data_IF_919861466029
#
_entry.id   IF_919861466029
#
_cell.length_a   1.000
_cell.length_b   1.000
_cell.length_c   1.000
_cell.angle_alpha   90.00
_cell.angle_beta   90.00
_cell.angle_gamma   90.00
#
_symmetry.space_group_name_H-M   'P 1'
#
loop_
_entity.id
_entity.type
_entity.pdbx_description
1 polymer ?
#
# COMPACT_ATOMS: atom_id res chain seq x y z
N UNK A 1 -52.85 5.72 11.07
CA UNK A 1 -51.30 5.50 11.12
C UNK A 1 -50.53 6.06 10.18
N UNK A 2 -50.27 6.88 10.16
CA UNK A 2 -49.15 7.57 8.67
C UNK A 2 -49.01 6.59 7.59
N UNK A 3 -48.18 7.15 6.47
CA UNK A 3 -47.87 6.82 5.53
C UNK A 3 -46.10 6.39 5.23
N UNK A 4 -46.16 6.45 6.95
CA UNK A 4 -44.22 6.24 6.96
C UNK A 4 -43.62 5.16 7.07
N UNK A 5 -44.54 4.17 7.42
CA UNK A 5 -44.25 2.75 7.80
C UNK A 5 -43.67 2.14 6.24
N UNK A 6 -44.82 2.17 5.09
CA UNK A 6 -44.28 1.94 3.35
C UNK A 6 -42.78 2.24 3.07
N UNK A 7 -42.34 3.23 4.02
CA UNK A 7 -41.06 4.39 3.08
C UNK A 7 -39.93 3.29 4.18
N UNK A 8 -40.13 2.86 5.62
CA UNK A 8 -39.31 2.61 6.27
C UNK A 8 -38.60 1.14 6.08
N UNK A 9 -40.29 0.45 5.65
CA UNK A 9 -39.83 -1.05 4.80
C UNK A 9 -39.06 -1.24 4.00
N UNK A 10 -39.59 -0.36 3.07
CA UNK A 10 -38.80 -0.19 1.70
C UNK A 10 -37.31 0.08 1.43
N UNK A 11 -36.55 1.32 2.34
CA UNK A 11 -35.63 1.23 2.86
C UNK A 11 -34.76 0.44 3.91
N UNK A 12 -35.44 -1.06 4.62
CA UNK A 12 -35.16 -2.07 5.13
C UNK A 12 -34.60 -3.35 3.66
N UNK A 13 -35.95 -2.90 3.09
CA UNK A 13 -35.95 -3.90 1.92
C UNK A 13 -34.26 -4.05 1.15
N UNK A 14 -33.82 -2.68 0.96
CA UNK A 14 -32.58 -2.64 -0.41
C UNK A 14 -31.39 -3.04 0.54
N UNK A 15 -31.25 -3.00 1.90
CA UNK A 15 -30.26 -3.41 2.64
C UNK A 15 -29.62 -4.92 2.86
N UNK A 16 -30.78 -5.87 2.28
CA UNK A 16 -30.77 -7.23 2.52
C UNK A 16 -30.01 -7.27 0.49
N UNK A 17 -29.40 -6.92 0.06
CA UNK A 17 -28.84 -7.60 -1.39
C UNK A 17 -27.56 -8.46 -0.44
N UNK A 18 -27.77 -9.98 -1.07
CA UNK A 18 -26.73 -10.98 -1.04
C UNK A 18 -25.23 -11.24 -1.28
N UNK A 19 -24.39 -10.67 -0.52
CA UNK A 19 -23.14 -11.11 -0.77
C UNK A 19 -22.81 -11.69 -1.58
N UNK A 20 -22.17 -10.87 -2.70
CA UNK A 20 -22.25 -11.35 -4.07
C UNK A 20 -20.28 -11.88 -4.55
N UNK A 21 -19.66 -12.40 -3.34
CA UNK A 21 -18.45 -12.37 -3.36
C UNK A 21 -17.69 -11.03 -3.73
N UNK A 22 -16.26 -11.02 -3.34
CA UNK A 22 -15.35 -10.27 -3.62
C UNK A 22 -15.24 -9.42 -5.05
N UNK A 23 -15.75 -9.47 -6.20
CA UNK A 23 -15.64 -8.70 -7.07
C UNK A 23 -16.70 -7.74 -7.13
N UNK A 24 -18.19 -7.56 -6.40
CA UNK A 24 -19.38 -6.98 -5.98
C UNK A 24 -19.01 -5.97 -5.64
N UNK A 25 -17.89 -6.23 -4.47
CA UNK A 25 -17.55 -5.25 -3.57
C UNK A 25 -17.19 -4.06 -4.34
N UNK A 26 -16.54 -4.14 -5.54
CA UNK A 26 -16.30 -2.83 -6.42
C UNK A 26 -17.43 -2.29 -7.64
N UNK A 27 -17.79 -1.13 -7.04
CA UNK A 27 -18.85 -0.43 -7.81
C UNK A 27 -18.87 -0.55 -9.39
N UNK A 28 -17.58 -0.56 -9.50
CA UNK A 28 -17.47 -0.57 -11.31
C UNK A 28 -18.32 -2.16 -11.67
N UNK A 29 -18.07 -3.11 -11.22
CA UNK A 29 -18.38 -4.39 -11.17
C UNK A 29 -19.80 -4.22 -11.23
N UNK A 30 -20.69 -3.92 -10.17
CA UNK A 30 -22.19 -3.69 -9.80
C UNK A 30 -22.48 -2.78 -11.01
N UNK A 31 -22.44 -1.98 -11.37
CA UNK A 31 -22.59 -0.59 -12.60
C UNK A 31 -22.39 -1.87 -13.94
N UNK A 32 -21.36 -2.08 -14.31
CA UNK A 32 -21.56 -3.26 -15.50
C UNK A 32 -22.23 -4.05 -15.34
N UNK A 33 -22.27 -5.01 -14.73
CA UNK A 33 -23.84 -5.83 -14.35
C UNK A 33 -24.87 -5.47 -14.76
N UNK A 34 -25.27 -4.43 -14.34
CA UNK A 34 -26.44 -3.76 -14.17
C UNK A 34 -26.69 -3.10 -15.46
N UNK A 35 -25.86 -2.61 -16.49
CA UNK A 35 -25.78 -2.28 -18.05
C UNK A 35 -25.74 -3.30 -18.48
N UNK A 36 -25.13 -4.82 -18.28
CA UNK A 36 -25.21 -5.89 -18.79
C UNK A 36 -26.89 -6.03 -19.29
N UNK A 37 -27.28 -6.44 -17.68
CA UNK A 37 -28.75 -6.83 -17.19
C UNK A 37 -29.68 -6.04 -17.97
N UNK A 38 -29.72 -4.48 -18.36
CA UNK A 38 -30.56 -3.61 -18.87
C UNK A 38 -30.50 -3.19 -19.78
N UNK A 39 -29.30 -2.87 -20.37
CA UNK A 39 -28.84 -2.40 -22.03
C UNK A 39 -28.55 -3.32 -22.75
N UNK A 40 -28.11 -4.41 -22.49
CA UNK A 40 -27.37 -5.22 -23.81
C UNK A 40 -28.18 -6.68 -23.56
N UNK A 41 -28.16 -7.25 -22.55
CA UNK A 41 -29.16 -8.56 -22.41
C UNK A 41 -30.38 -8.39 -23.39
N UNK A 42 -31.40 -7.61 -23.44
CA UNK A 42 -32.52 -7.25 -23.58
C UNK A 42 -32.52 -7.66 -25.40
N UNK A 43 -31.84 -6.90 -25.74
CA UNK A 43 -31.42 -6.62 -27.59
C UNK A 43 -30.88 -8.14 -27.82
N UNK A 44 -30.02 -9.40 -27.16
CA UNK A 44 -29.00 -9.85 -27.29
C UNK A 44 -30.03 -11.01 -26.92
N UNK A 45 -30.66 -11.21 -26.42
CA UNK A 45 -31.37 -12.57 -25.93
C UNK A 45 -33.13 -12.22 -25.97
N UNK A 46 -33.58 -13.26 -26.13
CA UNK A 46 -35.24 -12.96 -26.40
C UNK A 46 -35.67 -12.80 -24.75
N UNK A 47 -36.98 -11.67 -24.81
CA UNK A 47 -37.58 -11.52 -23.65
C UNK A 47 -37.65 -12.59 -22.40
N UNK A 48 -37.66 -13.73 -22.38
CA UNK A 48 -38.00 -14.59 -21.54
C UNK A 48 -36.84 -15.19 -20.83
N UNK A 49 -35.57 -14.93 -21.83
CA UNK A 49 -34.14 -16.06 -21.31
C UNK A 49 -33.05 -15.05 -20.68
N UNK A 50 -33.40 -13.48 -20.73
CA UNK A 50 -32.17 -12.86 -20.42
C UNK A 50 -32.39 -12.53 -18.96
N UNK A 51 -33.42 -12.79 -18.03
CA UNK A 51 -33.94 -12.74 -16.68
C UNK A 51 -33.16 -13.97 -15.76
N UNK A 52 -32.74 -14.79 -16.90
CA UNK A 52 -32.90 -16.18 -16.26
C UNK A 52 -30.47 -16.98 -16.18
N UNK A 53 -30.84 -15.98 -17.78
CA UNK A 53 -29.33 -15.71 -17.41
C UNK A 53 -28.37 -15.29 -16.87
N UNK A 54 -29.04 -13.70 -16.32
CA UNK A 54 -28.69 -13.00 -15.32
C UNK A 54 -28.87 -13.55 -14.14
N UNK A 55 -30.32 -14.18 -13.77
CA UNK A 55 -29.85 -14.66 -12.40
C UNK A 55 -29.20 -15.94 -12.18
N UNK A 56 -28.62 -16.83 -13.26
CA UNK A 56 -27.06 -17.93 -13.26
C UNK A 56 -26.20 -16.95 -13.11
N UNK A 57 -26.04 -15.58 -13.60
CA UNK A 57 -24.21 -15.21 -14.13
C UNK A 57 -24.43 -14.58 -12.52
N UNK A 58 -25.78 -13.80 -11.65
CA UNK A 58 -25.40 -13.63 -10.23
C UNK A 58 -25.36 -14.92 -9.21
N UNK A 59 -26.04 -16.03 -9.19
CA UNK A 59 -25.37 -17.04 -8.56
C UNK A 59 -23.82 -17.57 -9.00
N UNK A 60 -23.67 -17.52 -10.28
CA UNK A 60 -21.73 -17.73 -10.53
C UNK A 60 -20.99 -16.43 -9.51
N UNK A 61 -21.49 -15.49 -10.02
CA UNK A 61 -20.56 -14.67 -8.83
C UNK A 61 -20.58 -14.80 -7.42
N UNK A 62 -21.36 -15.12 -7.28
CA UNK A 62 -21.45 -15.69 -5.46
C UNK A 62 -20.20 -16.77 -5.22
N UNK A 63 -20.26 -17.30 -6.08
CA UNK A 63 -19.52 -18.73 -5.77
C UNK A 63 -17.61 -18.34 -5.96
N UNK A 64 -17.34 -16.77 -6.31
CA UNK A 64 -16.41 -16.10 -6.00
C UNK A 64 -15.93 -15.93 -4.17
N UNK A 65 -17.34 -16.08 -3.28
CA UNK A 65 -17.09 -16.06 -2.59
C UNK A 65 -15.91 -17.00 -1.57
N UNK A 66 -16.21 -18.54 -2.38
CA UNK A 66 -16.02 -19.74 -2.10
C UNK A 66 -14.36 -20.45 -3.31
N UNK A 67 -13.78 -19.13 -3.14
CA UNK A 67 -12.48 -19.78 -3.86
C UNK A 67 -11.79 -21.15 -3.13
N UNK A 68 -11.13 -21.86 -4.01
CA UNK A 68 -10.58 -23.27 -2.71
C UNK A 68 -9.12 -22.69 -3.57
N UNK A 69 -8.98 -22.83 -2.15
CA UNK A 69 -7.34 -22.46 -2.25
C UNK A 69 -6.41 -23.46 -1.60
N UNK A 70 -5.80 -23.83 -2.45
CA UNK A 70 -4.68 -25.32 -2.32
C UNK A 70 -4.18 -25.12 -0.46
N UNK A 71 -4.03 -23.95 0.45
CA UNK A 71 -3.85 -24.09 1.81
C UNK A 71 -4.83 -23.35 2.52
N UNK A 72 -4.85 -23.99 4.05
CA UNK A 72 -5.42 -22.92 5.16
C UNK A 72 -5.56 -21.84 5.29
N UNK A 73 -6.15 -21.01 4.52
CA UNK A 73 -6.43 -19.94 3.86
C UNK A 73 -7.19 -18.65 4.64
N UNK A 74 -7.05 -17.48 4.65
CA UNK A 74 -8.25 -17.37 5.59
C UNK A 74 -8.75 -16.63 4.52
N UNK A 75 -10.19 -17.54 4.14
CA UNK A 75 -11.38 -16.81 3.28
C UNK A 75 -11.62 -15.62 3.24
N UNK A 76 -11.75 -15.16 2.21
CA UNK A 76 -13.27 -13.85 2.48
C UNK A 76 -12.83 -12.37 2.68
N UNK A 77 -11.26 -12.48 2.55
CA UNK A 77 -10.83 -10.86 2.80
C UNK A 77 -10.00 -10.55 1.62
N UNK A 78 -9.93 -9.54 1.32
CA UNK A 78 -8.89 -8.83 -0.12
C UNK A 78 -8.40 -7.65 0.45
N UNK A 79 -7.33 -7.16 0.02
CA UNK A 79 -6.86 -5.74 -0.06
C UNK A 79 -6.96 -5.10 -1.41
N UNK A 80 -7.01 -3.59 -1.10
CA UNK A 80 -7.57 -2.98 -2.79
C UNK A 80 -7.09 -2.79 -3.24
N UNK A 81 -5.60 -3.13 -3.45
CA UNK A 81 -4.68 -3.45 -4.78
C UNK A 81 -5.32 -4.80 -5.51
N UNK A 82 -5.60 -5.51 -4.59
CA UNK A 82 -6.06 -7.69 -4.89
C UNK A 82 -7.29 -7.18 -5.73
N UNK A 83 -8.26 -6.73 -5.32
CA UNK A 83 -9.28 -6.19 -5.84
C UNK A 83 -9.27 -5.60 -6.77
N UNK A 84 -9.01 -4.62 -6.94
CA UNK A 84 -8.45 -3.65 -8.37
C UNK A 84 -8.21 -4.43 -9.61
N UNK A 85 -6.86 -5.09 -9.26
CA UNK A 85 -6.59 -5.81 -10.17
C UNK A 85 -7.41 -7.07 -10.74
N UNK A 86 -8.53 -7.90 -10.11
CA UNK A 86 -9.63 -8.80 -9.82
C UNK A 86 -10.56 -7.71 -11.32
N UNK A 87 -11.12 -6.61 -10.45
CA UNK A 87 -11.80 -5.80 -11.32
C UNK A 87 -11.40 -5.20 -12.62
N UNK A 88 -10.16 -5.27 -12.90
CA UNK A 88 -9.75 -4.63 -14.06
C UNK A 88 -9.62 -5.44 -15.23
N UNK A 89 -9.83 -7.00 -14.85
CA UNK A 89 -9.67 -7.75 -15.20
C UNK A 89 -11.03 -8.44 -16.36
N UNK A 90 -11.81 -8.59 -14.96
CA UNK A 90 -12.86 -8.76 -14.80
C UNK A 90 -13.94 -7.72 -16.01
N UNK A 91 -13.46 -6.44 -15.81
CA UNK A 91 -14.14 -5.04 -16.76
C UNK A 91 -13.86 -5.73 -18.05
N UNK A 92 -12.46 -6.06 -18.47
CA UNK A 92 -11.42 -6.29 -19.60
C UNK A 92 -12.35 -7.04 -20.30
N UNK A 93 -12.70 -8.02 -19.78
CA UNK A 93 -13.27 -9.27 -20.37
C UNK A 93 -14.86 -9.24 -20.54
N UNK A 94 -15.52 -8.59 -19.87
CA UNK A 94 -17.01 -8.28 -19.89
C UNK A 94 -16.76 -7.31 -21.54
N UNK A 95 -16.46 -6.41 -21.47
CA UNK A 95 -16.26 -5.20 -22.58
C UNK A 95 -15.60 -5.86 -23.80
N UNK A 96 -15.04 -6.69 -23.37
CA UNK A 96 -14.51 -7.75 -24.85
C UNK A 96 -15.65 -8.45 -25.50
N UNK A 97 -16.59 -8.75 -24.61
CA UNK A 97 -17.99 -9.74 -25.04
C UNK A 97 -19.34 -8.73 -25.55
N UNK A 98 -19.12 -8.13 -24.76
CA UNK A 98 -20.16 -6.41 -25.43
C UNK A 98 -19.68 -5.99 -26.65
N UNK A 99 -18.30 -5.61 -26.48
CA UNK A 99 -17.76 -5.03 -27.93
C UNK A 99 -18.45 -6.36 -29.29
N UNK A 100 -18.04 -7.45 -28.83
CA UNK A 100 -18.44 -8.57 -30.23
C UNK A 100 -19.70 -8.60 -30.85
N UNK A 101 -20.81 -7.89 -30.33
CA UNK A 101 -21.85 -8.14 -30.70
C UNK A 101 -22.79 -9.39 -30.74
N UNK A 102 -22.01 -10.52 -30.11
CA UNK A 102 -22.44 -11.98 -29.88
C UNK A 102 -23.62 -12.00 -29.39
N UNK A 103 -25.18 -12.63 -30.07
CA UNK A 103 -25.79 -13.20 -29.64
C UNK A 103 -26.29 -14.41 -29.57
N UNK A 104 -27.86 -14.49 -28.66
CA UNK A 104 -28.07 -15.76 -28.72
C UNK A 104 -27.57 -16.64 -27.48
N UNK A 105 -27.48 -17.65 -27.89
CA UNK A 105 -26.96 -19.22 -26.92
C UNK A 105 -25.22 -18.92 -26.71
N UNK A 106 -24.50 -18.49 -27.90
CA UNK A 106 -23.03 -18.05 -27.90
C UNK A 106 -22.64 -17.01 -26.92
N UNK A 107 -23.70 -15.88 -26.67
CA UNK A 107 -23.89 -14.86 -25.78
C UNK A 107 -23.54 -15.61 -24.59
N UNK A 108 -24.46 -16.36 -24.42
CA UNK A 108 -24.29 -17.36 -23.23
C UNK A 108 -23.00 -18.00 -22.91
N UNK A 109 -22.67 -18.87 -23.83
CA UNK A 109 -21.51 -19.49 -23.40
C UNK A 109 -20.08 -18.25 -23.22
N UNK A 110 -19.82 -17.66 -24.36
CA UNK A 110 -19.16 -16.88 -23.70
C UNK A 110 -19.32 -15.99 -22.28
N UNK A 111 -19.85 -15.82 -21.76
CA UNK A 111 -20.36 -15.12 -20.46
C UNK A 111 -19.82 -15.85 -19.41
N UNK A 112 -20.68 -17.51 -19.48
CA UNK A 112 -20.08 -18.29 -18.68
C UNK A 112 -18.68 -18.59 -18.74
N UNK A 113 -18.27 -18.36 -19.75
CA UNK A 113 -16.72 -19.17 -19.87
C UNK A 113 -16.13 -18.40 -19.61
N UNK A 114 -16.55 -16.85 -19.82
CA UNK A 114 -15.58 -15.63 -18.97
C UNK A 114 -15.37 -15.76 -17.52
N UNK A 115 -16.77 -15.71 -16.62
CA UNK A 115 -17.05 -16.34 -15.31
C UNK A 115 -16.15 -17.11 -14.85
N UNK A 116 -15.63 -18.29 -14.89
CA UNK A 116 -15.43 -19.50 -15.08
C UNK A 116 -13.46 -19.11 -14.92
N UNK A 117 -13.01 -18.75 -16.18
CA UNK A 117 -11.64 -17.77 -16.00
C UNK A 117 -11.12 -16.94 -15.22
N UNK A 118 -12.37 -16.04 -15.23
CA UNK A 118 -12.51 -14.69 -14.20
C UNK A 118 -12.03 -15.45 -12.29
N UNK A 119 -12.85 -16.25 -12.39
CA UNK A 119 -12.70 -16.92 -10.92
C UNK A 119 -11.35 -17.55 -10.79
N UNK A 120 -10.73 -18.01 -12.14
CA UNK A 120 -9.42 -19.00 -11.31
C UNK A 120 -8.41 -17.95 -11.58
N UNK A 121 -8.60 -16.64 -12.23
CA UNK A 121 -8.04 -15.56 -12.58
C UNK A 121 -7.77 -14.50 -11.01
N UNK A 122 -8.73 -14.40 -10.14
CA UNK A 122 -9.21 -13.94 -9.08
C UNK A 122 -8.69 -14.83 -7.95
N UNK A 123 -8.82 -16.59 -7.90
CA UNK A 123 -7.99 -17.39 -6.68
C UNK A 123 -6.42 -17.07 -6.86
N UNK A 124 -6.01 -17.14 -8.20
CA UNK A 124 -4.46 -16.65 -8.37
C UNK A 124 -4.30 -15.47 -7.73
N UNK A 125 -4.93 -14.34 -7.79
CA UNK A 125 -4.40 -13.07 -6.95
C UNK A 125 -4.68 -12.51 -5.49
N UNK A 126 -6.06 -13.69 -4.97
CA UNK A 126 -5.89 -13.81 -3.80
C UNK A 126 -4.80 -15.03 -2.91
N UNK A 127 -4.50 -16.10 -4.01
CA UNK A 127 -3.50 -16.91 -3.21
C UNK A 127 -2.72 -16.07 -3.20
N UNK A 128 -1.71 -15.56 -3.76
CA UNK A 128 -0.32 -14.45 -4.05
C UNK A 128 -0.97 -13.41 -3.00
N UNK A 129 -1.57 -12.91 -2.57
CA UNK A 129 -2.11 -11.82 -1.57
C UNK A 129 -2.09 -12.36 -0.25
N UNK A 130 -2.45 -13.52 -0.07
CA UNK A 130 -2.27 -14.44 1.31
C UNK A 130 -1.08 -14.83 1.51
N UNK A 131 -0.44 -15.24 0.82
CA UNK A 131 1.03 -15.46 0.72
C UNK A 131 2.00 -14.36 0.78
N UNK A 132 1.90 -13.46 0.33
CA UNK A 132 3.47 -12.34 0.04
C UNK A 132 2.91 -10.85 1.03
N UNK A 133 1.42 -11.02 1.43
CA UNK A 133 0.94 -9.27 1.38
C UNK A 133 0.03 -9.51 2.58
N UNK A 134 -0.64 -10.56 3.36
CA UNK A 134 -1.32 -10.45 4.74
C UNK A 134 -0.11 -11.22 5.23
N UNK A 135 -0.37 -10.33 6.38
CA UNK A 135 0.05 -9.87 7.35
C UNK A 135 1.48 -10.58 7.03
N UNK A 136 2.72 -9.75 6.79
CA UNK A 136 4.25 -10.02 5.86
C UNK A 136 5.12 -10.26 7.15
N UNK A 137 5.08 -9.28 8.33
CA UNK A 137 5.71 -9.42 9.39
C UNK A 137 5.99 -10.40 10.75
N UNK A 138 7.26 -10.87 10.27
CA UNK A 138 7.60 -11.99 11.09
C UNK A 138 7.85 -11.71 12.92
N UNK A 139 7.52 -9.95 13.42
CA UNK A 139 7.39 -9.84 14.38
C UNK A 139 6.64 -8.25 14.62
N UNK A 140 6.21 -7.88 16.10
CA UNK A 140 5.16 -7.02 16.12
C UNK A 140 3.93 -6.96 16.13
N UNK A 141 3.29 -5.83 15.81
CA UNK A 141 1.64 -6.03 15.26
C UNK A 141 1.69 -4.57 13.86
N UNK A 142 1.25 -5.23 12.67
CA UNK A 142 1.26 -4.88 11.72
C UNK A 142 -0.54 -4.66 11.75
N UNK A 143 -1.08 -3.02 11.30
CA UNK A 143 -2.53 -2.96 10.97
C UNK A 143 -2.58 -2.65 9.15
N UNK A 144 -3.19 -3.57 8.89
CA UNK A 144 -4.05 -3.43 7.35
C UNK A 144 -5.42 -3.27 7.33
N UNK A 145 -5.90 -2.28 6.17
CA UNK A 145 -6.79 -2.56 5.82
C UNK A 145 -7.78 -3.55 4.71
N UNK A 146 -8.58 -4.23 5.14
CA UNK A 146 -8.86 -5.10 4.56
C UNK A 146 -10.27 -5.04 3.86
N UNK A 147 -10.70 -5.29 2.72
CA UNK A 147 -12.36 -5.90 2.52
C UNK A 147 -12.84 -6.94 3.04
N UNK A 148 -13.87 -7.08 3.70
CA UNK A 148 -14.27 -8.56 3.81
C UNK A 148 -15.37 -8.93 2.04
N UNK A 149 -15.07 -9.68 1.82
CA UNK A 149 -15.95 -10.02 0.56
C UNK A 149 -17.65 -10.46 0.70
N UNK A 150 -17.68 -10.91 2.30
CA UNK A 150 -19.04 -11.38 2.65
C UNK A 150 -20.23 -9.54 2.90
N UNK A 151 -19.73 -8.59 3.02
CA UNK A 151 -20.35 -7.53 3.91
C UNK A 151 -19.90 -6.51 2.34
N UNK A 152 -18.60 -6.21 2.38
CA UNK A 152 -18.54 -5.34 1.16
C UNK A 152 -17.74 -4.23 2.33
N UNK A 153 -17.59 -4.34 3.71
CA UNK A 153 -17.06 -3.69 4.66
C UNK A 153 -15.41 -3.37 5.00
N UNK A 154 -14.97 -2.49 4.47
CA UNK A 154 -13.24 -2.21 5.02
C UNK A 154 -13.36 -1.81 6.85
N UNK A 155 -12.53 -3.09 7.38
CA UNK A 155 -12.07 -3.20 8.78
C UNK A 155 -10.55 -3.06 8.41
N UNK A 156 -10.06 -2.97 9.60
CA UNK A 156 -8.70 -2.81 10.10
C UNK A 156 -8.12 -4.14 10.86
N UNK A 157 -7.69 -4.87 9.89
CA UNK A 157 -7.18 -6.31 10.41
C UNK A 157 -5.45 -6.23 11.29
N UNK A 158 -5.26 -6.55 12.30
CA UNK A 158 -4.34 -6.32 13.34
C UNK A 158 -3.44 -7.85 13.46
N UNK A 159 -2.44 -7.75 12.12
CA UNK A 159 -1.56 -8.97 12.40
C UNK A 159 -0.40 -8.85 13.63
N UNK A 160 -1.14 -9.45 14.78
CA UNK A 160 -0.27 -9.35 16.38
C UNK A 160 0.31 -10.40 15.96
N UNK A 161 1.92 -10.07 16.52
CA UNK A 161 3.25 -11.13 16.93
C UNK A 161 3.66 -10.34 17.94
N UNK A 162 4.80 -11.04 18.13
CA UNK A 162 5.62 -10.87 20.15
C UNK A 162 6.06 -9.49 19.19
N UNK A 163 5.83 -8.35 19.93
CA UNK A 163 6.46 -6.64 19.68
C UNK A 163 7.76 -6.36 19.65
N UNK A 164 8.47 -7.73 20.94
CA UNK A 164 9.64 -7.89 20.70
C UNK A 164 10.11 -8.09 19.24
N UNK A 165 11.06 -7.98 19.01
CA UNK A 165 11.62 -7.49 17.24
C UNK A 165 13.41 -8.46 17.29
N UNK A 166 13.37 -8.36 18.63
CA UNK A 166 15.11 -9.03 18.61
C UNK A 166 16.05 -7.56 19.57
N UNK A 167 17.10 -7.80 18.91
CA UNK A 167 18.59 -7.24 19.80
C UNK A 167 19.05 -7.32 18.22
N UNK A 168 20.09 -6.08 18.38
CA UNK A 168 21.09 -5.60 17.11
C UNK A 168 22.49 -5.30 18.22
N UNK A 169 22.99 -5.74 17.71
CA UNK A 169 24.65 -5.10 18.04
C UNK A 169 25.41 -4.07 17.06
N UNK A 170 25.72 -2.50 17.87
CA UNK A 170 26.12 -2.03 16.99
C UNK A 170 27.48 -1.39 17.64
N UNK A 171 28.19 -1.56 16.78
CA UNK A 171 29.81 -1.51 17.16
C UNK A 171 30.43 -0.50 16.00
N UNK A 172 30.59 1.02 17.01
CA UNK A 172 31.08 2.33 16.27
C UNK A 172 32.70 2.83 16.85
N UNK A 173 33.40 3.46 16.28
CA UNK A 173 34.55 3.78 16.86
C UNK A 173 34.26 5.16 17.65
N UNK A 174 34.89 5.71 19.03
CA UNK A 174 35.16 6.83 18.87
C UNK A 174 35.08 7.95 18.08
N UNK A 175 34.27 9.51 18.30
CA UNK A 175 34.15 10.52 16.98
C UNK A 175 34.01 9.87 15.78
N UNK A 176 33.47 8.59 15.66
CA UNK A 176 32.49 8.55 14.32
C UNK A 176 31.00 8.41 14.98
N UNK A 177 29.88 8.47 14.03
CA UNK A 177 28.49 9.15 13.99
C UNK A 177 27.74 7.53 14.53
N UNK A 178 27.38 7.40 15.48
CA UNK A 178 26.09 6.06 15.79
C UNK A 178 24.54 6.11 15.37
N UNK A 179 24.47 5.41 14.35
CA UNK A 179 23.56 5.49 13.71
C UNK A 179 22.52 3.70 14.12
N UNK A 180 21.22 4.49 14.69
CA UNK A 180 20.47 3.09 15.13
C UNK A 180 19.35 2.81 14.50
N UNK A 181 18.98 2.11 13.55
CA UNK A 181 17.91 2.14 12.61
C UNK A 181 16.86 1.40 13.38
N UNK A 182 15.54 1.58 13.72
CA UNK A 182 14.54 0.55 13.63
C UNK A 182 13.56 0.38 12.86
N UNK A 183 13.88 0.50 11.38
CA UNK A 183 12.97 0.28 10.44
C UNK A 183 12.92 -0.89 10.67
N UNK A 184 11.13 -1.17 9.90
CA UNK A 184 11.19 -3.16 9.41
C UNK A 184 10.52 -2.83 8.11
N UNK A 185 10.83 -3.79 7.20
CA UNK A 185 10.31 -3.61 5.96
C UNK A 185 9.07 -3.77 5.80
N UNK A 186 8.23 -3.77 6.65
CA UNK A 186 6.41 -4.19 6.78
C UNK A 186 6.24 -2.54 7.39
N UNK A 187 6.97 -2.05 8.07
CA UNK A 187 6.39 -0.80 8.53
C UNK A 187 5.86 0.36 7.66
N UNK A 188 5.97 0.17 6.34
CA UNK A 188 5.41 1.24 5.22
C UNK A 188 4.11 0.78 5.09
N UNK A 189 4.13 -0.45 4.87
CA UNK A 189 3.00 -1.40 4.53
C UNK A 189 1.53 -1.14 5.83
N UNK A 190 2.31 -1.11 7.00
CA UNK A 190 1.47 -0.92 8.57
C UNK A 190 0.40 0.70 8.27
N UNK A 191 -0.89 0.59 8.51
CA UNK A 191 -1.36 1.65 8.96
C UNK A 191 -1.19 2.29 10.45
N UNK A 192 -1.53 3.22 10.69
CA UNK A 192 -1.93 3.45 12.11
C UNK A 192 -0.59 3.30 13.12
N UNK A 193 0.45 3.47 12.53
CA UNK A 193 1.87 3.43 13.41
C UNK A 193 1.52 5.21 13.40
N UNK A 194 3.02 5.65 14.52
CA UNK A 194 3.19 6.63 14.94
C UNK A 194 4.40 6.93 14.95
N UNK A 195 5.01 7.30 15.80
CA UNK A 195 6.05 7.88 16.26
C UNK A 195 7.50 6.93 16.95
N UNK A 196 7.78 6.92 16.36
CA UNK A 196 9.26 6.39 17.38
C UNK A 196 10.13 7.08 18.25
N UNK A 197 10.19 6.00 18.91
CA UNK A 197 10.78 6.86 20.61
C UNK A 197 11.90 5.73 20.94
N UNK A 198 13.12 6.62 20.69
CA UNK A 198 14.71 5.48 21.28
C UNK A 198 14.73 6.38 22.45
N UNK A 199 15.08 5.29 23.54
CA UNK A 199 15.36 4.58 25.01
C UNK A 199 16.90 5.04 25.16
N UNK A 200 17.57 5.24 25.75
CA UNK A 200 18.14 4.61 26.98
C UNK A 200 18.30 4.23 28.16
N UNK A 201 19.11 3.02 28.19
CA UNK A 201 18.37 1.80 29.45
C UNK A 201 19.60 1.56 29.99
N UNK A 202 19.69 1.59 31.54
CA UNK A 202 20.63 1.14 32.92
C UNK A 202 20.46 -0.04 32.83
N UNK A 203 21.38 -0.35 33.48
CA UNK A 203 21.30 -1.87 34.16
C UNK A 203 20.37 -1.73 35.53
N UNK A 204 20.16 -1.31 35.87
CA UNK A 204 18.70 -1.04 36.95
C UNK A 204 17.41 -0.93 36.30
N UNK A 205 17.24 -0.99 34.70
CA UNK A 205 16.43 -1.11 34.19
C UNK A 205 15.63 0.76 33.99
N UNK A 206 15.92 1.23 34.72
CA UNK A 206 15.79 2.74 34.37
C UNK A 206 15.92 3.00 33.01
N UNK A 207 14.90 3.87 32.14
CA UNK A 207 14.80 4.29 30.99
C UNK A 207 14.90 5.83 30.67
N UNK A 208 15.51 6.44 29.64
CA UNK A 208 15.59 7.79 29.40
C UNK A 208 15.30 7.88 28.18
N UNK A 209 14.49 8.45 27.73
CA UNK A 209 14.02 9.17 26.39
C UNK A 209 14.83 9.63 25.69
N UNK A 210 15.57 9.96 24.66
CA UNK A 210 16.64 10.17 23.91
C UNK A 210 16.29 11.04 22.73
N UNK A 211 15.14 9.99 22.11
CA UNK A 211 14.24 11.08 20.64
C UNK A 211 13.00 10.58 20.74
N UNK A 212 12.12 11.12 19.68
CA UNK A 212 10.62 10.92 19.84
C UNK A 212 10.06 11.65 18.11
N UNK A 213 10.02 10.82 17.64
CA UNK A 213 9.90 11.40 16.28
C UNK A 213 9.31 10.67 15.04
N UNK A 214 9.04 11.12 14.11
CA UNK A 214 8.77 10.39 12.48
C UNK A 214 9.55 9.39 12.00
N UNK A 215 11.27 9.85 12.54
CA UNK A 215 12.61 9.72 11.62
C UNK A 215 12.69 8.12 12.52
N UNK A 216 12.50 6.87 11.61
CA UNK A 216 12.86 6.03 12.35
C UNK A 216 14.50 5.47 12.81
N UNK A 217 15.25 6.47 12.69
CA UNK A 217 16.70 6.50 12.90
C UNK A 217 17.31 7.39 13.76
N UNK A 218 17.67 7.09 15.00
CA UNK A 218 18.58 7.87 15.74
C UNK A 218 20.20 8.10 15.44
N UNK A 219 20.38 9.65 15.16
CA UNK A 219 21.80 9.30 14.71
C UNK A 219 22.61 10.31 15.90
N UNK A 220 23.32 9.95 16.62
CA UNK A 220 24.12 10.67 16.96
C UNK A 220 25.87 10.92 16.87
N UNK A 221 26.26 11.94 16.70
CA UNK A 221 27.07 12.37 16.12
C UNK A 221 28.73 12.13 17.04
N UNK A 222 29.40 12.20 16.72
CA UNK A 222 30.83 11.82 17.28
C UNK A 222 30.56 11.71 18.73
N UNK A 223 30.83 9.60 18.76
CA UNK A 223 30.17 9.18 19.88
C UNK A 223 31.70 9.25 20.97
N UNK A 224 31.16 8.82 22.48
CA UNK A 224 32.09 8.80 23.37
C UNK A 224 32.23 7.82 23.68
N UNK A 225 32.96 6.70 24.93
CA UNK A 225 33.17 6.18 25.61
C UNK A 225 31.87 5.92 26.57
N UNK A 226 31.53 7.30 27.04
CA UNK A 226 30.46 6.81 27.71
C UNK A 226 28.68 7.12 26.96
N UNK A 227 28.91 6.91 25.77
CA UNK A 227 27.49 5.95 25.03
C UNK A 227 27.41 4.92 24.79
N UNK A 228 28.55 4.02 24.94
CA UNK A 228 27.96 2.83 24.94
C UNK A 228 27.04 1.83 26.33
N UNK A 229 26.40 1.16 25.93
CA UNK A 229 25.63 0.95 26.44
C UNK A 229 24.01 -0.13 25.86
N UNK A 230 22.99 0.00 26.65
CA UNK A 230 21.69 -0.73 26.29
C UNK A 230 20.90 0.67 25.77
N UNK A 231 20.46 -0.01 24.18
CA UNK A 231 19.36 0.97 23.75
C UNK A 231 18.31 0.69 23.44
N UNK A 232 17.18 1.45 23.58
CA UNK A 232 15.56 0.29 22.89
C UNK A 232 15.07 1.26 22.10
N UNK A 233 14.33 1.10 20.92
CA UNK A 233 13.46 1.43 20.01
C UNK A 233 12.50 0.94 20.42
N UNK A 234 11.00 2.10 20.29
CA UNK A 234 10.01 1.94 20.23
C UNK A 234 8.96 2.29 19.02
N UNK A 235 8.39 1.30 18.36
CA UNK A 235 7.41 2.28 17.50
C UNK A 235 6.17 2.01 17.84
N UNK A 236 5.05 2.85 18.09
CA UNK A 236 3.40 2.74 18.63
C UNK A 236 2.57 2.91 17.50
N UNK A 237 1.85 2.34 18.05
CA UNK A 237 0.20 2.55 17.04
C UNK A 237 0.14 3.86 17.64
N UNK A 238 -1.65 4.07 16.89
CA UNK A 238 -2.19 5.44 17.11
C UNK A 238 -2.61 5.04 18.25
N UNK A 239 -3.16 3.71 18.72
CA UNK A 239 -3.78 3.95 19.89
C UNK A 239 -2.96 3.38 21.05
N UNK A 240 -1.59 3.99 20.90
CA UNK A 240 -0.19 4.31 22.04
C UNK A 240 -0.18 2.52 22.28
N UNK A 241 -0.49 1.70 21.87
CA UNK A 241 0.54 -0.01 22.05
C UNK A 241 1.72 0.35 20.98
N UNK A 242 2.60 -0.94 21.59
CA UNK A 242 3.79 -1.08 20.91
C UNK A 242 3.39 -2.04 20.04
N UNK A 243 3.67 -1.61 18.89
CA UNK A 243 4.03 -1.92 17.40
C UNK A 243 5.17 -2.94 17.13
N UNK A 244 6.19 -2.41 17.10
CA UNK A 244 7.23 -2.41 17.17
C UNK A 244 8.45 -2.51 18.51
N UNK A 245 9.27 -3.29 19.19
CA UNK A 245 10.22 -3.32 20.03
C UNK A 245 11.96 -3.78 19.38
N UNK A 246 12.92 -2.54 19.76
CA UNK A 246 14.48 -3.38 19.09
C UNK A 246 15.30 -3.25 20.14
N UNK A 247 16.06 -4.38 20.79
CA UNK A 247 16.87 -3.73 21.50
C UNK A 247 18.10 -3.66 20.74
N UNK A 248 19.08 -2.68 21.50
CA UNK A 248 20.37 -2.84 20.80
C UNK A 248 21.77 -2.48 21.79
N UNK A 249 22.69 -3.56 21.72
CA UNK A 249 23.56 -3.25 22.32
C UNK A 249 24.98 -2.60 21.63
N UNK A 250 25.35 -1.23 22.15
CA UNK A 250 26.28 -0.53 21.75
C UNK A 250 27.90 -0.50 22.33
N UNK A 251 28.70 -0.73 21.43
CA UNK A 251 30.42 -0.82 22.00
C UNK A 251 30.47 0.13 21.10
N UNK A 252 31.33 0.90 21.69
CA UNK A 252 32.18 2.08 21.00
C UNK A 252 34.19 1.77 21.41
N UNK A 253 34.18 1.67 20.13
CA UNK A 253 35.82 1.36 20.09
C UNK A 253 36.58 2.55 19.95
N UNK A 254 38.18 2.32 20.86
CA UNK A 254 38.95 2.97 20.45
C UNK A 254 38.71 3.61 19.13
N UNK A 255 39.46 5.24 18.86
CA UNK A 255 39.25 5.70 17.63
C UNK A 255 40.06 5.21 16.54
N UNK A 256 39.40 5.08 15.61
CA UNK A 256 40.67 4.75 14.35
C UNK A 256 41.85 5.99 14.22
N UNK A 257 43.10 5.13 14.22
CA UNK A 257 44.24 5.49 13.57
C UNK A 257 44.35 5.24 12.03
N UNK A 258 43.86 6.78 12.15
CA UNK A 258 44.35 6.53 10.12
C UNK A 258 45.73 7.02 10.08
N UNK A 259 46.76 6.11 9.99
CA UNK A 259 48.22 6.62 9.86
C UNK A 259 48.31 6.85 7.97
N UNK A 260 48.24 8.41 8.44
CA UNK A 260 48.21 9.17 7.30
C UNK A 260 49.90 8.38 6.54
N UNK A 261 49.65 7.83 5.33
CA UNK A 261 50.51 7.59 4.61
C UNK A 261 51.38 8.84 4.21
N UNK A 262 52.75 9.44 4.17
CA UNK A 262 53.52 10.76 4.58
C UNK A 262 52.74 10.65 2.24
N UNK A 263 52.57 11.61 2.16
CA UNK A 263 52.40 11.91 0.56
C UNK A 263 53.60 12.15 0.08
N UNK A 264 55.01 11.54 -0.65
CA UNK A 264 55.54 11.55 -1.47
C UNK A 264 55.64 12.66 -2.14
N UNK A 265 55.67 14.10 -1.64
CA UNK A 265 55.53 15.16 -2.93
C UNK A 265 56.89 14.77 -3.97
N UNK A 266 56.71 14.39 -5.01
CA UNK A 266 57.14 13.76 -5.80
C UNK A 266 57.53 15.05 -6.85
N UNK A 267 58.73 15.76 -6.62
CA UNK A 267 59.19 16.91 -6.68
C UNK A 267 59.26 16.86 -8.57
N UNK A 268 58.56 16.89 -9.60
CA UNK A 268 58.99 16.84 -10.87
C UNK A 268 60.76 17.46 -11.36
N UNK A 269 61.57 16.85 -10.94
CA UNK A 269 62.93 17.16 -11.81
C UNK A 269 62.36 17.00 -13.61
N UNK A 270 62.70 18.62 -14.10
CA UNK A 270 62.49 18.81 -15.53
C UNK A 270 63.83 18.63 -15.89
N UNK A 271 64.20 17.70 -16.96
CA UNK A 271 65.29 17.22 -18.23
C UNK A 271 65.11 16.15 -18.33
N UNK A 272 64.78 15.41 -19.77
CA UNK A 272 65.12 15.28 -20.82
C UNK A 272 63.94 14.74 -22.14
N UNK A 273 64.40 15.72 -22.52
CA UNK A 273 63.84 15.44 -24.00
C UNK A 273 64.56 14.04 -24.59
N UNK A 274 64.22 13.40 -25.58
CA UNK A 274 64.19 13.04 -27.43
C UNK A 274 63.75 11.53 -27.41
N UNK A 275 62.97 11.68 -28.25
CA UNK A 275 63.68 10.29 -29.36
C UNK A 275 62.49 9.17 -28.84
N UNK A 276 61.55 8.71 -29.08
CA UNK A 276 61.59 7.34 -31.02
C UNK A 276 59.96 7.17 -30.73
N UNK A 277 59.49 7.46 -32.45
CA UNK A 277 58.95 6.77 -32.79
C UNK A 277 58.61 5.31 -33.00
N UNK A 278 57.10 5.12 -32.76
CA UNK A 278 56.77 3.68 -33.23
C UNK A 278 55.47 2.84 -32.81
N UNK A 279 54.70 3.36 -33.62
CA UNK A 279 53.64 2.30 -34.35
C UNK A 279 52.70 0.81 -33.78
N UNK A 280 51.17 1.29 -33.68
CA UNK A 280 50.09 0.64 -34.14
C UNK A 280 49.26 -0.16 -33.14
N UNK A 281 48.51 0.21 -33.03
CA UNK A 281 47.68 -1.07 -33.26
C UNK A 281 46.38 -1.11 -32.24
N UNK A 282 45.00 -0.76 -32.24
CA UNK A 282 43.69 -0.99 -31.56
C UNK A 282 43.26 -1.08 -30.66
N UNK A 283 42.20 0.00 -30.48
CA UNK A 283 40.71 0.01 -29.65
C UNK A 283 40.31 -1.14 -29.48
N UNK A 284 39.50 -1.10 -28.47
CA UNK A 284 37.99 -0.43 -28.32
C UNK A 284 37.57 0.49 -27.97
N UNK A 285 36.84 1.20 -27.77
CA UNK A 285 35.72 1.96 -27.37
C UNK A 285 35.02 1.66 -26.23
N UNK A 286 35.10 2.37 -25.39
CA UNK A 286 34.33 2.61 -24.30
C UNK A 286 33.74 4.01 -24.24
N UNK A 287 32.76 4.43 -24.77
CA UNK A 287 31.62 5.63 -24.41
C UNK A 287 31.51 5.78 -23.15
N UNK A 288 31.76 7.48 -22.70
CA UNK A 288 32.15 7.43 -21.20
C UNK A 288 30.62 8.87 -21.85
N UNK A 289 29.37 8.15 -21.56
CA UNK A 289 28.04 9.32 -21.34
C UNK A 289 28.06 10.35 -20.12
N UNK A 290 28.57 11.15 -20.49
CA UNK A 290 28.51 12.02 -19.38
C UNK A 290 27.14 12.68 -19.41
N UNK A 291 26.31 12.09 -18.33
CA UNK A 291 24.95 12.91 -18.21
C UNK A 291 24.93 13.87 -17.17
N UNK A 292 24.37 15.41 -17.90
CA UNK A 292 24.40 16.71 -17.33
C UNK A 292 23.14 16.59 -16.67
N UNK A 293 23.78 17.55 -15.49
CA UNK A 293 22.50 17.14 -13.88
C UNK A 293 21.50 18.00 -14.56
N UNK A 294 19.85 17.70 -13.69
CA UNK A 294 19.15 17.95 -14.11
C UNK A 294 18.97 19.50 -13.67
N UNK A 295 18.30 20.47 -14.76
CA UNK A 295 18.08 22.03 -14.62
C UNK A 295 16.55 21.22 -13.34
N UNK A 296 16.53 22.24 -11.99
CA UNK A 296 15.44 22.45 -11.25
C UNK A 296 14.44 22.57 -11.92
N UNK A 297 12.93 21.77 -12.18
CA UNK A 297 11.60 22.23 -12.41
C UNK A 297 11.14 22.82 -11.24
N UNK A 298 10.24 23.58 -12.27
CA UNK A 298 9.73 24.78 -11.42
C UNK A 298 8.75 23.69 -10.61
N UNK A 299 8.22 23.76 -9.80
CA UNK A 299 7.46 23.43 -8.32
C UNK A 299 6.51 24.11 -8.87
N UNK A 300 5.15 23.07 -8.83
CA UNK A 300 3.88 23.91 -8.93
C UNK A 300 3.51 24.03 -7.71
N UNK A 301 3.03 25.27 -6.82
CA UNK A 301 2.66 25.56 -5.61
C UNK A 301 1.95 24.57 -5.10
N UNK A 302 1.77 24.10 -4.28
CA UNK A 302 1.48 23.02 -2.87
C UNK A 302 0.04 24.61 -2.56
N UNK A 303 -0.98 23.70 -2.33
CA UNK A 303 -2.34 24.93 -1.94
C UNK A 303 -2.00 24.74 -0.50
N UNK A 304 -1.88 25.85 0.16
CA UNK A 304 -1.34 26.46 1.44
C UNK A 304 -2.59 25.87 2.39
N UNK A 305 -2.96 25.39 3.54
CA UNK A 305 -4.39 24.88 4.73
C UNK A 305 -5.05 25.98 4.24
N UNK A 306 -4.53 27.65 4.55
CA UNK A 306 -5.50 28.77 4.37
C UNK A 306 -6.54 28.28 3.19
N UNK A 307 -5.99 28.00 1.96
CA UNK A 307 -6.80 27.73 0.64
C UNK A 307 -7.76 26.75 0.75
N UNK A 308 -7.35 25.77 1.59
CA UNK A 308 -8.72 24.62 1.64
C UNK A 308 -9.41 25.01 2.15
N UNK A 309 -9.44 25.73 4.00
CA UNK A 309 -10.26 26.21 4.80
C UNK A 309 -11.27 27.21 3.98
N UNK A 310 -10.97 28.14 3.08
CA UNK A 310 -11.62 28.85 2.61
C UNK A 310 -12.54 28.01 1.27
N UNK A 311 -11.77 27.32 0.48
CA UNK A 311 -12.84 26.27 -0.14
C UNK A 311 -13.98 25.37 0.27
N UNK A 312 -14.08 24.88 1.81
CA UNK A 312 -14.62 24.13 2.42
C UNK A 312 -15.50 25.53 3.29
N UNK A 313 -15.24 26.44 3.60
CA UNK A 313 -16.06 27.31 3.86
C UNK A 313 -17.11 27.92 2.96
N UNK A 314 -16.59 28.12 1.53
CA UNK A 314 -17.84 28.44 0.54
C UNK A 314 -18.46 27.42 0.23
N UNK A 315 -17.91 26.06 0.36
CA UNK A 315 -18.89 24.92 0.06
C UNK A 315 -19.76 24.92 1.21
N UNK A 316 -19.72 24.94 2.56
CA UNK A 316 -20.99 24.92 3.47
C UNK A 316 -21.58 26.04 3.16
N UNK A 317 -21.51 27.98 2.64
CA UNK A 317 -22.31 28.77 2.74
C UNK A 317 -23.37 28.20 1.28
N UNK A 318 -22.71 27.90 0.28
CA UNK A 318 -23.51 27.49 -0.89
C UNK A 318 -24.57 26.25 -0.58
N UNK A 319 -24.06 25.05 0.08
CA UNK A 319 -25.03 23.71 0.31
C UNK A 319 -26.32 24.49 1.74
N UNK A 320 -25.51 25.64 2.65
CA UNK A 320 -26.54 26.57 3.34
C UNK A 320 -27.98 27.14 2.89
N UNK A 321 -27.71 27.72 1.54
CA UNK A 321 -27.83 28.77 0.99
C UNK A 321 -29.13 27.78 0.38
N UNK A 322 -29.10 26.59 -0.73
CA UNK A 322 -29.56 25.85 -1.20
C UNK A 322 -30.60 24.75 -0.45
N UNK A 323 -29.94 24.80 0.59
CA UNK A 323 -31.39 24.20 2.02
C UNK A 323 -32.20 25.31 2.20
N UNK A 324 -31.96 26.49 2.53
CA UNK A 324 -32.58 27.60 2.70
C UNK A 324 -33.32 28.10 1.58
N UNK A 325 -33.35 27.74 0.36
CA UNK A 325 -34.46 28.10 -0.64
C UNK A 325 -34.91 26.99 -1.10
N UNK A 326 -34.56 25.64 -1.07
CA UNK A 326 -35.38 24.48 -0.96
C UNK A 326 -36.33 24.54 0.14
N UNK A 327 -36.07 24.97 1.54
CA UNK A 327 -37.03 24.76 2.71
C UNK A 327 -38.33 26.16 2.03
N UNK A 328 -37.93 27.17 1.31
CA UNK A 328 -38.74 28.57 0.86
C UNK A 328 -39.64 27.65 0.18
N UNK A 329 -39.59 27.06 -0.79
CA UNK A 329 -40.27 26.30 -1.60
C UNK A 329 -41.29 25.53 -1.42
N UNK A 330 -41.14 24.65 -0.39
CA UNK A 330 -41.65 23.55 0.23
C UNK A 330 -42.81 24.26 1.29
N UNK A 331 -42.41 25.17 2.01
CA UNK A 331 -43.44 26.17 3.02
C UNK A 331 -44.38 26.56 1.36
#
# INVERSE_FOLDING_TARGET
MGPRFPLLVAALGSCLLPALGCLVCDKRVLDALKSLETDYLPDHLGAEHHKNVMEKLKAGMKDFENLQLEDESFYGVIDDPTLEKGTWSFLKDLKRITDSDVKGELLVKELFWMLKQQKEILARHVSLFQKDVLCPNKCGMMLQTLTWCETCEKKVHACRKNANCGERSVKVHEMEDMILDCELNWHHASEGLKDYSFYRVWKNKTERLVYKGTAPTLTKPMVKPSDAGTYRCQLNTVKSEPATIIHYQVRVLPKRIVEETPSTSIVPNQEDLDMALDEVTWAPNKSSTTIPPPSPSSAAPTPTVENMLRSLLVGLLIWGFVVLIASIVIL
#
